data_IF_461603075506
#
_entry.id   IF_461603075506
#
_cell.length_a   1.000
_cell.length_b   1.000
_cell.length_c   1.000
_cell.angle_alpha   90.00
_cell.angle_beta   90.00
_cell.angle_gamma   90.00
#
_symmetry.space_group_name_H-M   'P 1'
#
loop_
_entity.id
_entity.type
_entity.pdbx_description
1 polymer ?
#
# COMPACT_ATOMS: atom_id res chain seq x y z
N UNK A 1 31.37 -2.68 19.17
CA UNK A 1 31.36 -3.58 18.41
C UNK A 1 31.27 -5.07 18.97
N UNK A 2 32.35 -4.78 20.23
CA UNK A 2 33.19 -6.49 20.26
C UNK A 2 32.07 -6.45 21.57
N UNK A 3 31.26 -5.39 22.22
CA UNK A 3 30.27 -5.72 23.28
C UNK A 3 29.05 -6.75 23.22
N UNK A 4 28.67 -6.03 21.79
CA UNK A 4 27.33 -6.49 21.12
C UNK A 4 27.72 -7.66 20.68
N UNK A 5 28.97 -8.42 20.05
CA UNK A 5 29.19 -9.51 19.22
C UNK A 5 29.32 -10.40 21.13
N UNK A 6 29.63 -10.17 22.23
CA UNK A 6 29.60 -10.78 23.27
C UNK A 6 28.46 -10.80 23.95
N UNK A 7 27.86 -10.00 23.97
CA UNK A 7 26.40 -10.18 25.16
C UNK A 7 24.50 -10.32 24.12
N UNK A 8 24.95 -10.46 23.22
CA UNK A 8 24.10 -11.00 22.41
C UNK A 8 24.57 -12.73 21.73
N UNK A 9 23.79 -13.53 22.71
CA UNK A 9 23.69 -14.47 22.77
C UNK A 9 22.55 -14.90 21.95
N UNK A 10 21.46 -14.45 21.02
CA UNK A 10 20.34 -14.31 20.74
C UNK A 10 20.37 -14.10 19.40
N UNK A 11 21.56 -13.76 18.35
CA UNK A 11 21.75 -13.18 17.51
C UNK A 11 22.19 -14.77 16.47
N UNK A 12 21.99 -15.90 17.00
CA UNK A 12 22.31 -17.17 16.40
C UNK A 12 20.70 -17.33 16.09
N UNK A 13 20.34 -17.34 15.23
CA UNK A 13 18.54 -18.35 14.81
C UNK A 13 18.79 -18.98 14.79
N UNK A 14 17.52 -19.86 15.37
CA UNK A 14 17.29 -21.24 15.60
C UNK A 14 17.75 -22.01 14.75
N UNK A 15 18.68 -23.15 14.77
CA UNK A 15 18.92 -24.16 13.93
C UNK A 15 17.83 -24.78 13.52
N UNK A 16 16.80 -25.05 14.11
CA UNK A 16 15.92 -25.75 13.61
C UNK A 16 14.66 -25.02 12.20
N UNK A 17 15.29 -24.09 12.29
CA UNK A 17 14.42 -23.19 11.25
C UNK A 17 15.55 -23.04 10.27
N UNK A 18 16.62 -23.85 9.97
CA UNK A 18 17.25 -23.68 8.64
C UNK A 18 16.41 -24.37 7.47
N UNK A 19 14.63 -24.19 7.71
CA UNK A 19 14.24 -24.46 5.82
C UNK A 19 14.67 -23.79 5.02
N UNK A 20 15.04 -24.32 4.22
CA UNK A 20 15.57 -23.97 3.28
C UNK A 20 14.60 -22.34 2.46
N UNK A 21 15.34 -21.66 1.86
CA UNK A 21 14.90 -20.79 1.55
C UNK A 21 13.39 -21.23 0.53
N UNK A 22 14.17 -22.15 -0.77
CA UNK A 22 12.94 -22.70 -1.52
C UNK A 22 12.32 -23.48 -1.08
N UNK A 23 12.07 -23.88 0.24
CA UNK A 23 11.08 -25.06 1.16
C UNK A 23 10.09 -23.69 1.67
N UNK A 24 10.75 -22.40 2.19
CA UNK A 24 9.65 -21.31 2.61
C UNK A 24 9.08 -20.91 1.57
N UNK A 25 9.75 -20.89 0.21
CA UNK A 25 8.71 -19.92 -0.80
C UNK A 25 8.08 -20.86 -1.75
N UNK A 26 8.21 -22.54 -1.65
CA UNK A 26 6.98 -23.48 -1.81
C UNK A 26 6.03 -23.56 -0.65
N UNK A 27 6.56 -23.38 0.58
CA UNK A 27 5.16 -23.18 1.42
C UNK A 27 4.27 -21.72 1.30
N UNK A 28 4.98 -21.15 0.87
CA UNK A 28 3.84 -19.65 0.61
C UNK A 28 3.39 -19.75 -0.72
N UNK A 29 3.69 -19.92 -1.54
CA UNK A 29 3.53 -20.00 -2.91
C UNK A 29 2.18 -21.65 -3.01
N UNK A 30 2.12 -21.93 -1.63
CA UNK A 30 0.85 -23.47 -1.25
C UNK A 30 -0.08 -22.33 -0.34
N UNK A 31 -0.02 -21.57 0.65
CA UNK A 31 -0.52 -20.99 1.04
C UNK A 31 -1.57 -20.00 0.47
N UNK A 32 -0.51 -18.95 -0.55
CA UNK A 32 -1.00 -18.44 -1.21
C UNK A 32 -2.22 -18.97 -2.66
N UNK A 33 -1.75 -19.99 -2.72
CA UNK A 33 -2.97 -20.95 -3.71
C UNK A 33 -3.69 -21.32 -2.98
N UNK A 34 -3.55 -21.49 -2.00
CA UNK A 34 -4.70 -22.16 -0.89
C UNK A 34 -6.02 -20.78 -0.24
N UNK A 35 -5.27 -19.84 -0.25
CA UNK A 35 -6.20 -18.65 0.72
C UNK A 35 -5.94 -17.79 -0.43
N UNK A 36 -7.48 -17.44 -1.53
CA UNK A 36 -7.42 -16.20 -2.10
C UNK A 36 -7.41 -14.72 -1.44
N UNK A 37 -7.26 -14.44 -0.18
CA UNK A 37 -7.07 -13.55 0.79
C UNK A 37 -6.22 -13.02 0.91
N UNK A 38 -5.18 -14.08 1.49
CA UNK A 38 -3.92 -13.71 1.12
C UNK A 38 -3.14 -13.48 -0.01
N UNK A 39 -3.43 -13.94 -1.29
CA UNK A 39 -3.19 -13.70 -2.34
C UNK A 39 -3.61 -12.00 -2.42
N UNK A 40 -4.91 -11.74 -2.62
CA UNK A 40 -5.09 -10.66 -2.78
C UNK A 40 -4.39 -9.47 -2.00
N UNK A 41 -4.49 -10.11 -0.55
CA UNK A 41 -3.97 -9.11 0.26
C UNK A 41 -2.21 -8.54 -0.03
N UNK A 42 -1.82 -9.60 -0.47
CA UNK A 42 0.03 -9.24 -0.81
C UNK A 42 0.35 -8.70 -2.29
N UNK A 43 -1.01 -8.35 -3.17
CA UNK A 43 -0.87 -8.36 -4.35
C UNK A 43 -1.42 -6.73 -4.01
N UNK A 44 -2.22 -6.45 -3.23
CA UNK A 44 -2.45 -4.97 -3.20
C UNK A 44 -1.76 -4.02 -2.45
N UNK A 45 -1.08 -4.63 -1.23
CA UNK A 45 0.03 -4.28 -0.57
C UNK A 45 1.43 -3.35 -1.14
N UNK A 46 1.87 -4.92 -2.54
CA UNK A 46 2.77 -4.78 -3.41
C UNK A 46 2.54 -3.47 -4.29
N UNK A 47 1.09 -3.24 -4.83
CA UNK A 47 0.71 -2.64 -5.71
C UNK A 47 0.99 -0.93 -5.23
N UNK A 48 0.62 -0.78 -4.28
CA UNK A 48 0.84 0.65 -2.99
C UNK A 48 2.00 1.06 -3.04
N UNK A 49 2.60 0.11 -2.31
CA UNK A 49 4.11 0.49 -1.80
C UNK A 49 4.64 0.65 -3.32
N UNK A 50 4.93 0.07 -4.36
CA UNK A 50 5.55 0.25 -5.41
C UNK A 50 5.06 1.71 -6.12
N UNK A 51 3.96 2.02 -5.79
CA UNK A 51 3.40 3.35 -6.38
C UNK A 51 4.10 4.19 -5.77
N UNK A 52 4.29 4.15 -4.56
CA UNK A 52 4.69 5.07 -3.19
C UNK A 52 6.31 4.90 -3.28
N UNK A 53 6.62 4.10 -3.75
CA UNK A 53 7.77 4.42 -3.85
C UNK A 53 8.41 5.24 -5.43
N UNK A 54 7.85 5.14 -6.03
CA UNK A 54 8.32 4.99 -7.58
C UNK A 54 7.41 7.11 -7.26
N UNK A 55 6.65 7.55 -6.49
CA UNK A 55 6.15 8.91 -6.19
C UNK A 55 7.54 9.29 -5.15
N UNK A 56 7.93 9.05 -4.38
CA UNK A 56 8.68 9.45 -3.78
C UNK A 56 10.26 9.81 -4.35
N UNK A 57 10.46 9.37 -5.69
CA UNK A 57 11.15 9.61 -6.51
C UNK A 57 11.30 10.89 -8.03
N UNK A 58 9.77 10.85 -7.82
CA UNK A 58 9.04 11.93 -8.94
C UNK A 58 8.52 12.48 -8.34
N UNK A 59 8.44 13.01 -7.25
CA UNK A 59 7.32 14.22 -6.71
C UNK A 59 8.39 15.49 -6.62
N UNK A 60 9.85 15.59 -6.83
CA UNK A 60 10.68 16.59 -6.69
C UNK A 60 10.77 16.87 -8.40
N UNK A 61 10.99 16.18 -9.04
CA UNK A 61 10.80 16.44 -10.69
C UNK A 61 9.97 16.98 -11.69
N UNK A 62 8.74 16.52 -10.71
CA UNK A 62 7.19 16.89 -10.92
C UNK A 62 6.95 18.34 -10.61
N UNK A 63 7.49 18.36 -9.69
CA UNK A 63 6.90 19.87 -8.68
C UNK A 63 8.22 21.08 -9.21
N UNK A 64 9.53 20.46 -9.62
CA UNK A 64 10.53 21.85 -10.32
C UNK A 64 10.40 21.75 -11.63
N UNK A 65 9.54 21.26 -12.54
CA UNK A 65 9.51 21.47 -13.83
C UNK A 65 10.03 22.57 -14.66
N UNK A 66 9.76 23.65 -13.82
CA UNK A 66 9.91 24.91 -14.13
C UNK A 66 11.18 25.90 -13.75
N UNK A 67 12.07 25.43 -12.95
CA UNK A 67 12.79 25.68 -12.69
C UNK A 67 12.95 26.72 -11.34
N UNK A 68 11.56 26.49 -10.44
CA UNK A 68 11.32 27.56 -9.58
C UNK A 68 11.99 26.94 -8.20
N UNK A 69 12.71 28.06 -7.20
CA UNK A 69 13.50 27.82 -6.12
C UNK A 69 12.48 27.37 -5.30
N UNK A 70 11.83 26.08 -5.33
CA UNK A 70 10.78 25.68 -4.34
C UNK A 70 11.63 25.01 -2.92
N UNK A 71 11.24 25.48 -1.77
CA UNK A 71 11.90 25.01 -0.46
C UNK A 71 10.99 23.13 0.04
N UNK A 72 11.60 22.47 -1.07
CA UNK A 72 11.69 21.15 -0.82
C UNK A 72 11.78 20.37 0.82
N UNK A 73 12.34 20.88 1.52
CA UNK A 73 12.34 20.32 2.61
C UNK A 73 11.24 20.71 3.88
N UNK A 74 10.30 21.61 3.41
CA UNK A 74 9.26 22.11 4.04
C UNK A 74 7.76 21.28 3.29
N UNK A 75 8.15 21.33 1.89
CA UNK A 75 7.41 20.50 1.04
C UNK A 75 7.34 18.83 1.85
N UNK A 76 7.93 18.61 1.94
CA UNK A 76 8.39 17.34 2.59
C UNK A 76 7.83 16.94 3.96
N UNK A 77 8.18 17.94 4.77
CA UNK A 77 7.24 18.50 6.07
C UNK A 77 5.95 18.16 5.85
N UNK A 78 5.47 18.98 4.85
CA UNK A 78 4.14 18.98 4.52
C UNK A 78 3.47 17.55 4.67
N UNK A 79 4.23 16.51 3.71
CA UNK A 79 4.01 15.80 3.32
C UNK A 79 4.01 14.35 4.86
N UNK A 80 5.21 14.51 5.42
CA UNK A 80 5.04 13.82 6.90
C UNK A 80 4.07 14.28 7.61
N UNK A 81 3.73 15.52 8.11
CA UNK A 81 2.19 15.93 8.70
C UNK A 81 1.44 15.23 8.11
N UNK A 82 0.98 15.82 6.82
CA UNK A 82 -0.24 14.67 6.19
C UNK A 82 -0.71 13.22 6.23
N UNK A 83 0.92 12.33 6.19
CA UNK A 83 0.53 11.42 6.63
C UNK A 83 0.80 10.73 8.27
N UNK A 84 0.91 11.65 8.97
CA UNK A 84 0.78 11.31 10.45
C UNK A 84 -0.78 11.83 10.77
N UNK A 85 -1.41 12.42 10.14
CA UNK A 85 -2.82 13.08 9.93
C UNK A 85 -3.70 11.83 9.74
N UNK A 86 -3.14 11.20 8.49
CA UNK A 86 -3.66 10.06 7.94
C UNK A 86 -3.63 8.55 8.56
N UNK A 87 -2.56 8.62 9.68
CA UNK A 87 -2.50 7.58 10.66
C UNK A 87 -2.70 7.53 11.64
N UNK A 88 -3.28 9.02 12.45
CA UNK A 88 -4.23 9.70 13.59
C UNK A 88 -5.68 8.82 13.12
N UNK A 89 -6.11 9.52 11.57
CA UNK A 89 -7.38 9.19 11.32
C UNK A 89 -8.01 7.28 11.19
N UNK A 90 -6.55 6.91 10.70
CA UNK A 90 -6.89 5.45 10.86
C UNK A 90 -6.86 4.59 11.83
N UNK A 91 -5.88 5.16 13.17
CA UNK A 91 -5.88 4.46 14.60
C UNK A 91 -7.66 5.17 15.24
N UNK A 92 -7.73 6.01 14.90
CA UNK A 92 -9.58 6.28 15.16
C UNK A 92 -10.70 5.22 14.38
N UNK A 93 -10.71 5.51 13.18
CA UNK A 93 -11.04 4.44 12.67
C UNK A 93 -11.19 2.76 12.76
N UNK A 94 -9.84 2.47 12.89
CA UNK A 94 -9.54 1.40 13.90
C UNK A 94 -10.12 1.08 15.37
N UNK A 95 -10.41 2.07 16.35
CA UNK A 95 -10.25 1.70 17.22
C UNK A 95 -12.38 1.54 17.34
N UNK A 96 -12.93 2.33 16.35
CA UNK A 96 -14.64 1.55 16.17
C UNK A 96 -14.70 0.47 15.19
N UNK A 97 -15.57 -0.55 15.94
CA UNK A 97 -15.65 -1.64 15.58
C UNK A 97 -16.64 -1.48 13.95
N UNK A 98 -17.08 0.21 13.59
CA UNK A 98 -18.03 -0.08 12.40
C UNK A 98 -17.85 -0.14 11.31
N UNK A 99 -16.39 0.69 10.88
CA UNK A 99 -16.31 1.23 9.54
C UNK A 99 -15.11 -0.70 9.06
N UNK A 100 -15.42 -1.08 8.65
CA UNK A 100 -14.28 -2.39 7.86
C UNK A 100 -13.43 -1.87 7.35
N UNK A 101 -12.30 -1.90 7.67
CA UNK A 101 -11.09 -2.00 7.69
C UNK A 101 -10.62 -2.04 5.77
N UNK A 102 -11.83 -3.05 5.22
CA UNK A 102 -11.89 -3.38 3.77
C UNK A 102 -12.88 -2.27 2.97
N UNK A 103 -13.54 -2.06 3.66
CA UNK A 103 -14.59 -0.95 3.29
C UNK A 103 -13.81 0.33 2.71
N UNK A 104 -13.32 1.43 3.94
CA UNK A 104 -12.98 2.62 3.74
C UNK A 104 -11.22 2.38 3.22
N UNK A 105 -10.62 1.51 2.72
CA UNK A 105 -9.47 1.31 1.86
C UNK A 105 -9.90 1.19 0.30
N UNK A 106 -10.74 0.97 0.16
CA UNK A 106 -10.98 1.01 -0.95
C UNK A 106 -11.16 3.00 -1.90
N UNK A 107 -11.68 3.74 -0.72
CA UNK A 107 -11.80 5.00 -0.94
C UNK A 107 -10.58 5.27 -0.81
N UNK A 108 -9.66 5.10 0.23
CA UNK A 108 -8.37 5.51 0.04
C UNK A 108 -7.52 5.11 -1.30
N UNK A 109 -7.38 3.85 -1.74
CA UNK A 109 -6.67 3.99 -3.09
C UNK A 109 -7.75 4.52 -4.09
N UNK A 110 -8.86 4.60 -4.05
CA UNK A 110 -9.48 5.73 -5.59
C UNK A 110 -9.10 6.74 -5.15
N UNK A 111 -8.82 7.69 -3.60
CA UNK A 111 -8.42 8.59 -4.36
C UNK A 111 -7.22 8.79 -4.35
N UNK A 112 -6.11 7.61 -3.44
CA UNK A 112 -4.70 7.68 -4.10
C UNK A 112 -4.80 7.61 -6.00
N UNK A 113 -5.35 7.17 -6.16
CA UNK A 113 -5.60 7.11 -7.26
C UNK A 113 -5.87 8.12 -8.35
N UNK A 114 -6.73 9.10 -8.38
CA UNK A 114 -6.96 10.07 -8.50
C UNK A 114 -6.04 11.36 -7.95
N UNK A 115 -5.53 11.36 -6.88
CA UNK A 115 -4.48 12.07 -6.56
C UNK A 115 -3.05 11.98 -7.65
N UNK A 116 -2.33 11.28 -7.79
CA UNK A 116 -1.78 10.83 -8.85
C UNK A 116 -1.80 10.86 -10.28
N UNK A 117 -3.29 11.39 -10.44
CA UNK A 117 -3.70 11.51 -12.05
C UNK A 117 -4.21 12.96 -11.65
N UNK A 118 -3.57 13.59 -10.67
CA UNK A 118 -3.70 15.09 -10.70
C UNK A 118 -3.08 15.87 -11.81
N UNK A 119 -1.12 15.17 -11.51
CA UNK A 119 -0.08 15.78 -12.65
C UNK A 119 -0.40 16.03 -14.07
N UNK A 120 -1.23 14.65 -14.23
CA UNK A 120 -1.49 14.86 -15.82
C UNK A 120 -2.41 15.27 -15.93
N UNK A 121 -3.44 15.76 -15.46
CA UNK A 121 -4.76 16.10 -15.92
C UNK A 121 -3.94 17.95 -15.77
N UNK A 122 -3.22 17.97 -14.71
CA UNK A 122 -2.97 20.17 -14.79
C UNK A 122 -1.66 20.07 -16.29
N UNK A 123 -1.24 19.08 -16.41
CA UNK A 123 -0.38 18.91 -17.82
C UNK A 123 -1.08 19.20 -18.96
N UNK A 124 -2.37 18.46 -19.19
CA UNK A 124 -2.79 18.89 -20.16
C UNK A 124 -3.63 19.27 -20.49
N UNK A 125 -4.22 20.34 -19.45
CA UNK A 125 -5.21 21.36 -18.99
C UNK A 125 -5.10 22.63 -19.17
N UNK A 126 -3.64 22.92 -18.29
CA UNK A 126 -3.36 23.86 -17.73
C UNK A 126 -1.97 24.85 -18.71
N UNK A 127 -1.68 25.58 -19.56
CA UNK A 127 -0.88 25.61 -20.41
C UNK A 127 0.24 26.05 -19.97
N UNK A 128 1.20 25.56 -19.81
CA UNK A 128 2.69 26.09 -18.40
C UNK A 128 2.56 27.44 -18.82
N UNK A 129 2.13 27.59 -17.41
CA UNK A 129 2.26 29.88 -17.16
C UNK A 129 4.04 29.78 -17.33
N UNK A 130 3.88 30.67 -18.40
CA UNK A 130 5.54 31.67 -19.17
C UNK A 130 5.76 32.45 -18.46
N UNK A 131 5.56 32.40 -17.27
CA UNK A 131 5.89 33.58 -16.34
C UNK A 131 7.00 32.81 -15.49
N UNK A 132 8.49 32.70 -15.98
CA UNK A 132 9.23 33.09 -15.21
C UNK A 132 9.73 34.34 -13.70
N UNK A 133 9.81 33.25 -13.32
CA UNK A 133 10.45 33.81 -11.56
C UNK A 133 8.80 34.60 -10.80
N UNK A 134 8.22 33.80 -10.39
CA UNK A 134 7.36 33.66 -8.95
C UNK A 134 7.40 32.21 -8.17
N UNK A 135 6.83 32.57 -7.19
CA UNK A 135 6.44 31.40 -6.08
C UNK A 135 5.39 30.67 -6.58
N UNK A 136 5.14 29.59 -6.02
CA UNK A 136 4.52 28.19 -6.23
C UNK A 136 3.12 28.81 -7.37
N UNK A 137 3.15 28.13 -8.58
CA UNK A 137 2.38 28.63 -9.91
C UNK A 137 1.22 27.88 -9.40
N UNK A 138 -0.02 28.48 -9.86
CA UNK A 138 -1.45 28.10 -9.27
C UNK A 138 -1.65 26.07 -9.81
N UNK A 139 -0.65 25.28 -10.84
CA UNK A 139 -0.31 24.24 -11.11
C UNK A 139 0.02 23.68 -10.15
N UNK A 140 1.41 24.29 -9.61
CA UNK A 140 1.96 23.57 -8.85
C UNK A 140 1.23 23.79 -7.31
N UNK A 141 0.35 24.30 -6.79
CA UNK A 141 -0.13 24.59 -5.63
C UNK A 141 -1.34 23.36 -5.64
N UNK A 142 -2.01 22.57 -6.91
CA UNK A 142 -2.68 21.53 -7.05
C UNK A 142 -1.58 20.45 -6.96
N UNK A 143 -0.82 20.68 -7.71
CA UNK A 143 0.07 19.16 -7.48
C UNK A 143 0.24 18.93 -6.24
N UNK A 144 0.43 19.65 -5.55
CA UNK A 144 0.82 20.20 -3.98
C UNK A 144 -0.09 19.39 -3.45
N UNK A 145 -1.50 19.93 -3.30
CA UNK A 145 -2.71 19.47 -2.69
C UNK A 145 -2.92 17.87 -3.17
N UNK A 146 -2.75 17.59 -4.29
CA UNK A 146 -2.69 16.48 -4.77
C UNK A 146 -1.72 15.10 -4.17
N UNK A 147 -0.23 15.93 -4.22
CA UNK A 147 0.40 14.72 -3.23
C UNK A 147 0.27 14.49 -1.87
N UNK A 148 0.07 15.54 -1.30
CA UNK A 148 -0.37 16.04 0.55
C UNK A 148 -1.46 14.88 0.52
N UNK A 149 -2.88 15.10 -0.61
CA UNK A 149 -3.95 14.15 -0.03
C UNK A 149 -3.46 12.45 -0.23
N UNK A 150 -2.33 12.24 -1.43
CA UNK A 150 -1.81 11.30 -1.69
C UNK A 150 -1.10 10.42 -0.48
N UNK A 151 -0.21 11.45 0.23
CA UNK A 151 0.27 10.92 1.46
C UNK A 151 -0.56 10.50 2.69
N UNK A 152 -1.89 11.61 2.72
CA UNK A 152 -2.60 11.02 4.27
C UNK A 152 -3.00 9.68 3.68
N UNK A 153 -2.94 9.57 2.35
CA UNK A 153 -3.55 7.71 2.09
C UNK A 153 -2.95 7.09 2.69
N UNK A 154 -1.12 7.29 2.25
CA UNK A 154 -0.21 6.20 2.79
C UNK A 154 -0.29 6.25 4.53
N UNK A 155 -0.49 7.33 4.65
CA UNK A 155 -0.87 7.36 6.33
C UNK A 155 -2.06 6.45 6.89
N UNK A 156 -3.11 6.49 6.05
CA UNK A 156 -4.31 5.90 6.60
C UNK A 156 -3.82 4.21 5.79
N UNK A 157 -3.57 3.75 5.00
CA UNK A 157 -2.76 2.25 4.33
C UNK A 157 -1.79 1.55 5.27
N UNK A 158 -1.05 2.26 6.14
CA UNK A 158 0.00 1.70 7.01
C UNK A 158 -0.85 0.98 8.13
N UNK A 159 -1.49 1.15 8.59
CA UNK A 159 -2.32 0.95 10.27
C UNK A 159 -3.29 -0.18 9.74
N UNK A 160 -3.65 0.25 8.53
CA UNK A 160 -4.60 -0.75 8.23
C UNK A 160 -4.88 -1.46 7.35
N UNK A 161 -3.71 -1.75 6.26
CA UNK A 161 -3.02 -3.10 5.99
C UNK A 161 -1.95 -3.83 7.28
N UNK A 162 -1.59 -3.25 8.20
CA UNK A 162 -1.35 -4.35 9.55
C UNK A 162 -2.15 -4.99 10.10
N UNK A 163 -2.95 -4.21 10.38
CA UNK A 163 -4.62 -5.18 10.65
C UNK A 163 -5.29 -6.10 10.30
N UNK A 164 -5.27 -6.20 8.81
CA UNK A 164 -5.61 -6.88 8.00
C UNK A 164 -4.64 -8.42 7.71
N UNK A 165 -3.41 -8.14 7.24
CA UNK A 165 -1.92 -8.59 7.53
C UNK A 165 -2.81 -9.27 8.89
N UNK A 166 -2.50 -9.38 9.93
CA UNK A 166 -2.30 -9.70 11.68
C UNK A 166 -4.24 -10.82 11.40
N UNK A 167 -4.60 -10.56 10.84
CA UNK A 167 -6.37 -11.57 10.75
C UNK A 167 -6.38 -12.61 9.57
N UNK A 168 -5.39 -12.33 8.51
CA UNK A 168 -5.22 -13.35 7.21
C UNK A 168 -4.14 -13.84 7.26
N UNK A 169 -3.21 -13.64 7.63
CA UNK A 169 -1.68 -13.96 7.53
C UNK A 169 -1.09 -14.89 8.53
N UNK A 170 -0.99 -15.78 8.44
CA UNK A 170 -0.41 -16.74 9.57
C UNK A 170 1.32 -15.76 10.35
N UNK A 171 1.47 -15.55 11.20
CA UNK A 171 2.67 -15.32 11.95
C UNK A 171 3.78 -15.57 10.92
N UNK A 172 4.24 -17.19 10.71
CA UNK A 172 5.47 -18.05 10.72
C UNK A 172 5.69 -17.74 8.87
N UNK A 173 4.57 -17.44 8.48
CA UNK A 173 4.62 -17.34 6.59
C UNK A 173 4.73 -15.61 6.25
N UNK A 174 4.26 -14.82 7.34
CA UNK A 174 4.03 -13.54 6.79
C UNK A 174 4.86 -12.95 6.24
N UNK A 175 6.24 -12.78 6.55
CA UNK A 175 7.06 -12.37 5.70
C UNK A 175 7.49 -13.13 4.67
N UNK A 176 7.91 -14.02 4.45
CA UNK A 176 7.60 -14.76 3.13
C UNK A 176 6.72 -14.49 2.30
N UNK A 177 5.64 -14.66 2.44
CA UNK A 177 4.34 -14.14 1.41
C UNK A 177 4.48 -12.82 1.06
N UNK A 178 4.82 -11.75 1.85
CA UNK A 178 5.17 -10.49 1.67
C UNK A 178 6.26 -10.49 0.57
N UNK A 179 7.38 -10.83 0.94
CA UNK A 179 8.58 -11.30 0.01
C UNK A 179 8.31 -11.77 -1.36
N UNK A 180 7.29 -12.46 -1.36
CA UNK A 180 7.15 -13.59 -2.84
C UNK A 180 6.19 -12.03 -3.70
N UNK A 181 5.56 -11.64 -3.10
CA UNK A 181 4.65 -10.18 -4.30
C UNK A 181 5.54 -9.03 -4.33
N UNK A 182 6.53 -8.69 -3.24
CA UNK A 182 7.06 -7.29 -3.24
C UNK A 182 8.28 -7.63 -4.33
N UNK A 183 8.83 -8.42 -4.44
CA UNK A 183 10.90 -8.86 -5.09
C UNK A 183 10.29 -8.64 -6.66
N UNK A 184 8.74 -9.37 -7.42
CA UNK A 184 8.75 -9.39 -8.60
C UNK A 184 8.65 -7.98 -9.18
N UNK A 185 7.43 -7.10 -8.03
CA UNK A 185 6.32 -5.96 -8.22
C UNK A 185 7.49 -4.95 -8.49
N UNK A 186 8.31 -5.24 -7.43
CA UNK A 186 9.83 -3.93 -6.95
C UNK A 186 10.38 -4.57 -8.01
N UNK A 187 11.01 -4.82 -8.44
CA UNK A 187 11.97 -5.21 -9.62
C UNK A 187 11.58 -4.97 -10.72
N UNK A 188 10.31 -5.15 -11.46
CA UNK A 188 9.39 -4.23 -11.94
C UNK A 188 9.65 -2.69 -12.40
N UNK A 189 9.12 -2.02 -11.10
CA UNK A 189 9.31 -0.89 -10.60
C UNK A 189 10.62 -0.38 -10.95
N UNK A 190 11.63 -0.75 -10.16
CA UNK A 190 13.31 -0.64 -10.72
C UNK A 190 13.28 -0.39 -11.91
N UNK A 191 13.25 -1.75 -12.68
CA UNK A 191 13.08 -1.23 -14.23
C UNK A 191 12.47 -0.27 -14.91
N UNK A 192 11.26 0.21 -14.42
CA UNK A 192 11.13 1.41 -15.26
C UNK A 192 11.84 2.29 -14.61
N UNK A 193 11.93 2.57 -13.19
CA UNK A 193 12.49 3.76 -12.80
C UNK A 193 14.26 3.97 -13.26
N UNK A 194 14.63 3.22 -13.85
CA UNK A 194 15.91 3.17 -14.29
C UNK A 194 15.60 3.36 -16.01
N UNK A 195 14.68 2.92 -16.51
CA UNK A 195 14.52 3.54 -18.09
C UNK A 195 13.44 5.26 -17.57
N UNK A 196 13.47 5.60 -16.74
CA UNK A 196 13.39 7.70 -16.30
C UNK A 196 13.71 8.18 -17.45
N UNK A 197 14.92 8.28 -18.33
CA UNK A 197 15.28 8.63 -19.31
C UNK A 197 14.66 8.25 -20.56
N UNK A 198 13.61 7.45 -20.51
CA UNK A 198 12.97 7.05 -21.95
C UNK A 198 11.52 7.25 -21.61
N UNK A 199 11.01 7.31 -20.60
CA UNK A 199 9.47 7.33 -20.27
C UNK A 199 9.22 8.90 -19.64
N UNK A 200 8.30 9.67 -19.98
CA UNK A 200 7.89 10.85 -19.63
C UNK A 200 7.06 10.48 -17.79
N UNK A 201 7.31 11.72 -17.18
CA UNK A 201 6.98 11.39 -15.95
C UNK A 201 5.39 11.12 -16.03
N UNK A 202 4.55 11.61 -16.68
CA UNK A 202 2.86 11.88 -16.95
C UNK A 202 3.08 9.92 -17.29
N UNK A 203 3.86 9.18 -17.95
CA UNK A 203 3.29 7.79 -18.44
C UNK A 203 3.26 7.46 -16.50
N UNK A 204 5.01 7.26 -16.15
CA UNK A 204 4.98 6.81 -14.86
C UNK A 204 3.64 6.88 -13.80
N UNK A 205 3.15 8.31 -13.53
CA UNK A 205 2.47 9.19 -12.79
C UNK A 205 1.15 7.76 -13.71
N UNK A 206 1.07 8.20 -14.36
CA UNK A 206 -0.47 6.94 -15.28
C UNK A 206 -0.65 5.77 -14.91
N UNK A 207 0.63 4.79 -14.69
CA UNK A 207 1.10 3.53 -14.34
C UNK A 207 0.62 3.71 -12.98
N UNK A 208 1.44 4.21 -11.89
CA UNK A 208 1.03 3.98 -10.41
C UNK A 208 -0.85 4.32 -10.55
N UNK A 209 -1.04 5.31 -11.14
CA UNK A 209 -2.49 5.35 -10.98
C UNK A 209 -3.22 4.00 -11.60
N UNK A 210 -2.63 3.51 -12.55
CA UNK A 210 -3.43 2.09 -12.98
C UNK A 210 -3.16 0.89 -12.04
N UNK A 211 -1.96 1.07 -11.20
CA UNK A 211 -1.72 -0.14 -10.14
C UNK A 211 -2.75 0.18 -9.17
N UNK A 212 -2.75 1.63 -8.53
CA UNK A 212 -3.71 2.19 -7.44
C UNK A 212 -5.41 1.54 -7.56
N UNK A 213 -5.80 1.59 -9.00
CA UNK A 213 -6.66 1.18 -9.72
C UNK A 213 -7.28 -0.18 -9.42
N UNK A 214 -6.40 -0.96 -9.75
CA UNK A 214 -6.23 -2.08 -9.63
C UNK A 214 -6.41 -2.73 -8.41
N UNK A 215 -5.57 -2.14 -7.29
CA UNK A 215 -5.90 -2.07 -5.82
C UNK A 215 -6.67 -1.92 -5.52
N UNK A 216 -8.07 -0.90 -6.09
CA UNK A 216 -8.96 -0.92 -5.82
C UNK A 216 -9.88 -1.75 -6.24
N UNK A 217 -9.44 -2.54 -7.39
CA UNK A 217 -10.72 -3.55 -7.76
C UNK A 217 -10.45 -4.77 -6.97
N UNK A 218 -9.07 -5.23 -6.72
CA UNK A 218 -8.48 -6.12 -5.66
C UNK A 218 -9.09 -6.32 -4.53
N UNK A 219 -9.43 -4.68 -3.69
CA UNK A 219 -9.75 -4.50 -2.53
C UNK A 219 -10.93 -4.87 -2.08
N UNK A 220 -12.15 -4.76 -3.43
CA UNK A 220 -13.44 -4.51 -3.53
C UNK A 220 -13.53 -6.22 -3.57
N UNK A 221 -12.57 -7.26 -4.24
CA UNK A 221 -12.80 -8.35 -4.55
C UNK A 221 -12.40 -9.05 -3.16
N UNK A 222 -11.50 -8.85 -2.27
CA UNK A 222 -11.01 -8.89 -0.89
C UNK A 222 -12.48 -8.57 -0.08
N UNK A 223 -12.74 -7.89 -0.27
CA UNK A 223 -14.21 -7.44 1.06
C UNK A 223 -15.97 -8.44 0.52
N UNK A 224 -15.59 -8.43 -0.94
CA UNK A 224 -16.87 -9.47 -1.31
C UNK A 224 -16.65 -10.86 -0.81
N UNK A 225 -15.15 -11.38 -0.89
CA UNK A 225 -14.98 -13.01 -0.39
C UNK A 225 -15.04 -12.58 1.09
N UNK A 226 -14.72 -11.95 1.76
CA UNK A 226 -14.52 -11.74 3.11
C UNK A 226 -15.53 -11.84 3.64
N UNK A 227 -16.82 -11.11 2.72
CA UNK A 227 -18.20 -11.07 3.82
C UNK A 227 -18.89 -12.27 3.70
N UNK A 228 -18.14 -12.98 2.33
CA UNK A 228 -19.24 -14.53 1.78
C UNK A 228 -18.41 -15.40 3.26
N UNK A 229 -17.49 -15.48 3.53
CA UNK A 229 -16.39 -16.68 4.46
C UNK A 229 -17.77 -15.92 6.05
N UNK A 230 -17.69 -15.05 5.94
CA UNK A 230 -18.11 -14.38 7.15
C UNK A 230 -19.88 -15.29 7.46
N UNK A 231 -20.55 -15.23 6.20
CA UNK A 231 -22.19 -15.47 5.94
C UNK A 231 -21.94 -16.56 6.46
N UNK A 232 -21.30 -17.83 5.71
CA UNK A 232 -21.23 -19.08 5.60
C UNK A 232 -20.83 -19.41 6.53
N UNK A 233 -19.63 -19.16 7.69
CA UNK A 233 -19.43 -19.01 9.58
C UNK A 233 -20.59 -18.90 10.21
N UNK A 234 -21.47 -17.85 9.84
CA UNK A 234 -23.01 -17.70 10.59
C UNK A 234 -23.76 -18.84 10.28
N UNK A 235 -24.00 -19.10 9.25
CA UNK A 235 -24.93 -19.87 8.62
C UNK A 235 -24.91 -21.28 9.23
N UNK A 236 -23.10 -21.56 9.58
CA UNK A 236 -22.95 -23.26 9.99
C UNK A 236 -23.34 -23.62 11.11
N UNK A 237 -23.06 -22.58 12.09
CA UNK A 237 -23.07 -22.85 13.91
C UNK A 237 -24.84 -22.77 14.20
N UNK A 238 -25.60 -22.63 13.40
CA UNK A 238 -26.85 -22.87 13.51
C UNK A 238 -27.52 -24.24 13.37
N UNK A 239 -26.60 -24.82 12.46
CA UNK A 239 -27.27 -26.46 12.20
C UNK A 239 -26.41 -27.35 13.05
N UNK A 240 -24.99 -26.97 13.85
CA UNK A 240 -25.06 -27.95 14.52
C UNK A 240 -25.63 -27.82 16.26
N UNK A 241 -26.65 -26.48 16.33
CA UNK A 241 -27.25 -26.59 17.15
C UNK A 241 -28.39 -27.60 17.43
N UNK A 242 -28.67 -27.98 16.32
CA UNK A 242 -30.31 -28.48 15.68
C UNK A 242 -30.08 -29.76 15.14
N UNK A 243 -29.01 -30.66 15.70
CA UNK A 243 -28.82 -32.14 15.52
C UNK A 243 -28.55 -32.34 17.38
N UNK A 244 -28.82 -32.02 17.92
CA UNK A 244 -29.12 -32.90 19.39
C UNK A 244 -30.47 -33.69 19.26
N UNK A 245 -30.57 -34.78 18.97
CA UNK A 245 -32.15 -35.09 19.08
C UNK A 245 -32.35 -35.18 20.49
N UNK A 246 -33.57 -34.64 21.23
CA UNK A 246 -34.55 -34.74 22.45
C UNK A 246 -34.30 -36.36 22.12
N UNK A 247 -33.40 -37.16 23.33
CA UNK A 247 -34.13 -38.13 23.84
C UNK A 247 -34.09 -38.26 25.08
N UNK A 248 -35.00 -38.44 25.89
CA UNK A 248 -35.81 -38.45 26.91
C UNK A 248 -35.76 -40.30 26.99
#
# INVERSE_FOLDING_TARGET
MAVILSSWTENYGDPSENKSLLAQFKAAAVAIASDEKIALLGAIQSLFEGSMYTFVFLWTPALSSNDEEIPHGFIFATFMLASMLGSSIASRLLANSSPKAESYMQVVFSVSAVSLLLPIVTNFFVEPSKVRGGGISFSGSIQLLGFCAFEACVGIFWPSIMKMRSQYIPEEARSTIMNFFRIPLNIFVCVVLYNVNAFPITIMFGMCSIFLFVACILQWRLMVIADKTKIEEYSYPNRASEVEPLSI
#
